data_IF_917650713003
#
_entry.id   IF_917650713003
#
_cell.length_a   1.000
_cell.length_b   1.000
_cell.length_c   1.000
_cell.angle_alpha   90.00
_cell.angle_beta   90.00
_cell.angle_gamma   90.00
#
_symmetry.space_group_name_H-M   'P 1'
#
loop_
_entity.id
_entity.type
_entity.pdbx_description
1 polymer ?
#
# COMPACT_ATOMS: atom_id res chain seq x y z
N UNK A 1 5.85 -7.22 -4.10
CA UNK A 1 5.29 -6.29 -4.55
C UNK A 1 5.82 -4.99 -5.03
N UNK A 2 5.25 -4.48 -6.53
CA UNK A 2 5.90 -3.69 -7.28
C UNK A 2 6.26 -4.63 -8.16
N UNK A 3 5.48 -4.55 -9.77
CA UNK A 3 6.19 -4.91 -10.94
C UNK A 3 5.91 -4.08 -11.55
N UNK A 4 7.23 -3.63 -12.23
CA UNK A 4 6.75 -2.33 -13.25
C UNK A 4 6.93 -3.66 -14.61
N UNK A 5 6.29 -3.55 -15.86
CA UNK A 5 5.87 -4.45 -16.56
C UNK A 5 7.01 -3.82 -18.05
N UNK A 6 7.24 -2.71 -17.65
CA UNK A 6 8.52 -2.38 -18.57
C UNK A 6 9.79 -2.84 -17.78
N UNK A 7 10.33 -3.14 -17.27
CA UNK A 7 11.20 -3.85 -16.59
C UNK A 7 11.68 -5.26 -16.70
N UNK A 8 11.83 -5.29 -18.00
CA UNK A 8 12.18 -6.93 -18.44
C UNK A 8 12.45 -7.68 -17.46
N UNK A 9 11.87 -9.03 -16.84
CA UNK A 9 13.26 -9.71 -15.74
C UNK A 9 14.01 -10.47 -17.31
N UNK A 10 15.06 -10.02 -17.09
CA UNK A 10 16.47 -10.57 -18.24
C UNK A 10 16.69 -12.09 -17.16
N UNK A 11 16.06 -13.48 -17.90
CA UNK A 11 16.36 -14.82 -17.10
C UNK A 11 16.89 -15.07 -16.21
N UNK A 12 16.31 -15.91 -15.51
CA UNK A 12 17.04 -16.94 -14.52
C UNK A 12 17.93 -17.00 -14.29
N UNK A 13 17.57 -17.19 -12.54
CA UNK A 13 18.35 -17.40 -11.34
C UNK A 13 18.56 -16.51 -10.19
N UNK A 14 17.87 -16.66 -8.82
CA UNK A 14 17.71 -15.59 -8.00
C UNK A 14 17.93 -14.28 -7.79
N UNK A 15 17.17 -13.85 -8.36
CA UNK A 15 17.32 -12.16 -8.05
C UNK A 15 15.97 -11.59 -7.28
N UNK A 16 15.54 -11.78 -6.12
CA UNK A 16 14.30 -11.60 -5.58
C UNK A 16 14.41 -9.62 -5.81
N UNK A 17 13.30 -9.24 -5.50
CA UNK A 17 13.07 -7.66 -5.61
C UNK A 17 14.37 -6.80 -4.76
N UNK A 18 15.83 -7.00 -5.53
CA UNK A 18 16.87 -6.09 -4.60
C UNK A 18 16.84 -4.83 -4.74
N UNK A 19 15.78 -4.08 -6.04
CA UNK A 19 15.96 -2.64 -5.89
C UNK A 19 14.75 -1.52 -5.50
N UNK A 20 14.64 -2.05 -3.90
CA UNK A 20 14.28 -1.34 -3.08
C UNK A 20 14.48 -1.00 -2.01
N UNK A 21 14.94 0.36 -1.50
CA UNK A 21 14.98 0.56 -0.04
C UNK A 21 13.54 0.43 0.87
N UNK A 22 13.66 -0.70 1.77
CA UNK A 22 12.68 -0.82 2.70
C UNK A 22 12.77 0.13 3.83
N UNK A 23 11.84 0.73 4.46
CA UNK A 23 11.86 1.05 6.03
C UNK A 23 10.42 0.96 6.94
N UNK A 24 10.79 0.08 7.46
CA UNK A 24 9.22 -0.10 8.82
C UNK A 24 9.71 0.55 10.41
N UNK A 25 8.85 1.50 10.71
CA UNK A 25 8.69 1.92 11.51
C UNK A 25 7.40 1.53 12.81
N UNK A 26 7.62 1.45 13.92
CA UNK A 26 6.30 0.98 14.96
C UNK A 26 6.52 2.00 15.81
N UNK A 27 5.27 2.55 16.28
CA UNK A 27 5.36 3.57 16.94
C UNK A 27 3.72 3.16 18.30
N UNK A 28 3.85 3.75 19.41
CA UNK A 28 3.14 3.70 20.77
C UNK A 28 3.00 5.35 20.99
N UNK A 29 1.37 6.04 20.93
CA UNK A 29 1.41 7.26 20.65
C UNK A 29 2.18 8.15 20.76
N UNK A 30 2.38 8.00 19.59
CA UNK A 30 3.91 9.03 18.32
C UNK A 30 4.80 8.94 18.53
N UNK A 31 5.22 7.99 19.91
CA UNK A 31 6.96 7.72 20.01
C UNK A 31 6.93 6.39 19.19
N UNK A 32 8.25 6.75 18.65
CA UNK A 32 8.52 6.07 18.07
C UNK A 32 9.74 4.57 18.95
N UNK A 33 8.87 3.62 18.65
CA UNK A 33 9.82 2.67 19.81
C UNK A 33 10.61 1.24 19.09
N UNK A 34 10.86 1.22 17.49
CA UNK A 34 11.56 0.54 16.42
C UNK A 34 11.25 0.86 15.29
N UNK A 35 12.41 1.03 14.68
CA UNK A 35 13.25 1.16 13.19
C UNK A 35 13.97 0.25 13.27
N UNK A 36 13.28 -0.31 11.40
CA UNK A 36 13.79 -1.53 10.74
C UNK A 36 14.06 -1.24 9.70
N UNK A 37 15.05 -1.71 9.26
CA UNK A 37 15.47 -2.19 7.54
C UNK A 37 15.73 -2.98 7.08
N UNK A 38 14.45 -4.11 6.33
CA UNK A 38 14.83 -5.15 5.73
C UNK A 38 15.91 -5.25 5.01
N UNK A 39 16.58 -6.45 4.80
CA UNK A 39 17.48 -6.63 4.18
C UNK A 39 17.45 -7.63 3.23
N UNK A 40 16.14 -7.75 2.95
CA UNK A 40 15.20 -9.23 2.29
C UNK A 40 13.74 -9.03 1.95
N UNK A 41 13.48 -9.55 1.22
CA UNK A 41 11.71 -9.75 0.69
C UNK A 41 11.06 -10.36 1.89
N UNK A 42 12.14 -11.17 2.50
CA UNK A 42 11.14 -12.21 3.66
C UNK A 42 11.41 -11.87 5.46
N UNK A 43 11.90 -10.43 5.35
CA UNK A 43 12.25 -9.81 6.81
C UNK A 43 10.87 -9.48 7.37
N UNK A 44 10.78 -9.97 8.23
CA UNK A 44 10.26 -9.85 9.35
C UNK A 44 10.32 -8.73 10.57
N UNK A 45 9.71 -7.74 10.97
CA UNK A 45 9.89 -7.21 12.62
C UNK A 45 9.19 -8.14 13.73
N UNK A 46 9.83 -8.43 14.51
CA UNK A 46 9.17 -8.85 16.04
C UNK A 46 9.43 -7.69 16.72
N UNK A 47 8.25 -7.21 17.60
CA UNK A 47 8.14 -6.84 18.82
C UNK A 47 7.07 -7.21 19.81
N UNK A 48 7.49 -7.42 20.85
CA UNK A 48 6.93 -7.72 22.01
C UNK A 48 6.26 -6.86 23.16
N UNK A 49 5.09 -6.86 22.80
CA UNK A 49 4.42 -5.89 23.23
C UNK A 49 4.24 -5.85 24.94
N UNK A 50 4.61 -4.44 25.29
CA UNK A 50 5.19 -4.08 26.60
C UNK A 50 3.89 -3.13 27.52
N UNK A 51 3.44 -2.80 26.33
CA UNK A 51 2.36 -1.92 27.28
C UNK A 51 1.34 -1.96 26.26
N UNK A 52 0.08 -2.38 26.67
CA UNK A 52 -1.51 -1.94 26.17
C UNK A 52 -1.73 -0.45 25.43
N UNK A 53 -1.88 -0.62 24.01
CA UNK A 53 -2.41 0.89 23.10
C UNK A 53 -2.46 0.77 22.06
N UNK A 54 -2.30 2.25 21.36
CA UNK A 54 -2.72 1.82 19.77
C UNK A 54 -1.31 2.06 19.31
N UNK A 55 -0.92 1.35 18.74
CA UNK A 55 0.44 0.90 17.72
C UNK A 55 0.35 1.36 15.87
N UNK A 56 1.28 1.74 15.87
CA UNK A 56 1.38 2.52 14.34
C UNK A 56 2.43 1.83 13.74
N UNK A 57 2.06 0.77 12.76
CA UNK A 57 3.41 0.18 11.70
C UNK A 57 3.03 1.13 10.68
N UNK A 58 4.31 1.63 10.47
CA UNK A 58 4.91 2.05 9.05
C UNK A 58 5.50 1.77 8.21
N UNK A 59 5.50 1.20 7.20
CA UNK A 59 6.69 0.40 6.02
C UNK A 59 6.27 1.48 4.80
N UNK A 60 7.77 1.55 4.68
CA UNK A 60 7.87 2.43 2.86
C UNK A 60 8.35 1.73 2.28
N UNK A 61 8.86 1.54 1.23
CA UNK A 61 9.79 1.09 -0.30
C UNK A 61 9.84 2.19 -1.22
N UNK A 62 10.95 2.79 -1.48
CA UNK A 62 11.71 3.15 -2.44
C UNK A 62 12.11 2.49 -3.51
N UNK A 63 11.86 2.17 -5.15
CA UNK A 63 12.69 2.07 -5.58
C UNK A 63 14.13 2.49 -5.56
N UNK A 64 15.40 1.49 -5.33
CA UNK A 64 16.83 1.74 -5.20
C UNK A 64 17.55 0.79 -6.11
N UNK A 65 18.55 1.26 -6.81
CA UNK A 65 19.55 0.33 -6.60
C UNK A 65 20.66 1.30 -7.29
N UNK A 66 21.65 0.96 -6.42
CA UNK A 66 22.98 1.96 -6.61
C UNK A 66 23.81 1.39 -8.53
N UNK A 67 24.23 2.76 -7.95
CA UNK A 67 24.76 2.67 -9.76
C UNK A 67 23.38 2.91 -10.99
N UNK A 68 22.23 2.86 -11.18
CA UNK A 68 21.50 2.86 -11.69
C UNK A 68 21.03 4.06 -11.78
N UNK A 69 20.62 4.94 -12.89
CA UNK A 69 19.46 5.84 -12.95
C UNK A 69 18.35 5.26 -13.33
N UNK A 70 16.91 5.34 -12.35
CA UNK A 70 15.77 4.73 -12.95
C UNK A 70 15.32 5.81 -13.94
N UNK A 71 14.61 5.45 -15.45
CA UNK A 71 13.92 6.52 -15.97
C UNK A 71 13.03 7.19 -15.49
N UNK A 72 12.51 8.86 -15.78
CA UNK A 72 11.65 9.59 -15.46
C UNK A 72 10.22 9.09 -15.29
N UNK A 73 9.73 7.78 -16.70
CA UNK A 73 8.31 7.66 -16.88
C UNK A 73 8.10 6.25 -15.39
N UNK A 74 8.71 5.99 -15.22
CA UNK A 74 8.66 4.71 -14.19
C UNK A 74 7.66 4.82 -13.46
N UNK A 75 7.10 3.39 -12.76
CA UNK A 75 5.64 3.51 -12.25
C UNK A 75 5.94 2.88 -10.77
N UNK A 76 5.48 3.07 -10.07
CA UNK A 76 5.23 2.77 -8.74
C UNK A 76 6.61 2.92 -7.80
N UNK A 77 7.14 3.98 -8.11
CA UNK A 77 8.31 4.62 -7.77
C UNK A 77 9.03 5.05 -5.95
N UNK A 78 7.18 4.38 -5.28
CA UNK A 78 7.66 4.43 -3.94
C UNK A 78 6.39 4.07 -3.42
N UNK A 79 6.12 3.26 -2.43
CA UNK A 79 5.23 2.97 -1.72
C UNK A 79 5.28 3.43 0.06
N UNK A 80 3.83 3.13 0.66
CA UNK A 80 3.70 3.45 2.02
C UNK A 80 2.55 2.28 2.62
N UNK A 81 2.24 1.78 3.75
CA UNK A 81 1.29 0.87 4.01
C UNK A 81 1.74 1.75 5.46
N UNK A 82 0.51 1.98 6.22
CA UNK A 82 0.22 2.69 7.42
C UNK A 82 -0.77 1.46 7.87
N UNK A 83 -0.42 0.56 9.39
CA UNK A 83 -1.27 -0.10 9.81
C UNK A 83 -1.38 1.13 11.56
N UNK A 84 -2.81 1.08 11.99
CA UNK A 84 -2.91 1.47 13.17
C UNK A 84 -4.12 0.44 14.08
N UNK A 85 -3.56 0.17 14.58
CA UNK A 85 -4.44 -0.91 15.80
C UNK A 85 -4.50 -1.33 17.14
N UNK A 86 -4.74 -1.81 17.62
CA UNK A 86 -4.77 -1.41 18.70
C UNK A 86 -4.13 -3.36 19.38
N UNK A 87 -3.06 -3.35 20.62
CA UNK A 87 -2.41 -4.18 20.76
C UNK A 87 -2.49 -4.66 22.68
N UNK A 88 -2.79 -5.21 22.66
CA UNK A 88 -2.43 -5.99 24.13
C UNK A 88 -1.31 -6.98 24.26
N UNK A 89 -0.69 -6.95 25.88
CA UNK A 89 0.11 -8.08 26.47
C UNK A 89 -0.14 -9.43 26.05
N UNK A 90 0.48 -10.34 26.29
CA UNK A 90 0.07 -11.78 25.86
C UNK A 90 -1.39 -12.39 24.84
N UNK A 91 -1.07 -11.52 23.74
CA UNK A 91 -2.29 -12.08 23.27
C UNK A 91 -1.45 -12.49 21.84
N UNK A 92 -1.93 -13.45 21.06
CA UNK A 92 -1.15 -13.53 19.98
C UNK A 92 -2.32 -13.58 18.82
N UNK A 93 -2.56 -12.51 17.99
CA UNK A 93 -3.61 -12.44 17.08
C UNK A 93 -3.69 -11.71 15.97
N UNK A 94 -4.00 -11.97 14.72
CA UNK A 94 -3.91 -11.19 13.44
C UNK A 94 -4.23 -9.57 13.86
N UNK A 95 -4.00 -8.50 13.56
CA UNK A 95 -4.56 -7.05 14.31
C UNK A 95 -5.96 -7.54 12.87
N UNK A 96 -6.47 -6.40 13.85
CA UNK A 96 -8.00 -6.57 12.98
C UNK A 96 -8.31 -4.88 12.36
N UNK A 97 -7.05 -5.09 11.47
CA UNK A 97 -7.29 -4.47 10.21
C UNK A 97 -7.03 -5.36 8.85
N UNK A 98 -7.17 -5.29 7.65
CA UNK A 98 -7.00 -5.41 6.20
C UNK A 98 -5.85 -4.76 5.40
N UNK A 99 -5.15 -5.00 4.90
CA UNK A 99 -4.98 -4.67 3.54
C UNK A 99 -5.34 -3.86 2.59
N UNK A 100 -4.93 -2.66 1.63
CA UNK A 100 -5.60 -2.19 0.71
C UNK A 100 -5.04 -2.50 -0.49
N UNK A 101 -5.30 -2.92 -1.75
CA UNK A 101 -4.27 -3.30 -2.83
C UNK A 101 -6.07 -2.37 -4.09
N UNK A 102 -5.31 -1.36 -4.33
CA UNK A 102 -5.57 -0.86 -5.72
C UNK A 102 -5.30 -1.67 -6.43
N UNK A 103 -6.66 -1.89 -7.52
CA UNK A 103 -6.96 -2.39 -8.80
C UNK A 103 -7.11 -2.14 -10.13
N UNK A 104 -6.72 -0.86 -10.81
CA UNK A 104 -7.12 0.16 -11.85
C UNK A 104 -7.13 -0.37 -12.85
N UNK A 105 -9.00 -0.64 -13.57
CA UNK A 105 -9.39 -1.24 -14.58
C UNK A 105 -8.81 -0.49 -16.04
N UNK A 106 -8.95 -1.14 -17.09
CA UNK A 106 -8.82 -0.69 -18.60
C UNK A 106 -7.69 -0.02 -19.00
N UNK A 107 -6.80 -0.82 -18.22
CA UNK A 107 -5.27 -0.21 -18.07
C UNK A 107 -4.75 -0.84 -19.75
N UNK A 108 -4.38 0.08 -20.91
CA UNK A 108 -3.50 -1.24 -21.60
C UNK A 108 -2.17 -1.85 -20.86
N UNK A 109 -1.37 -2.83 -21.43
CA UNK A 109 -0.26 -3.48 -21.32
C UNK A 109 1.14 -2.95 -20.82
N UNK A 110 1.32 -1.74 -20.75
CA UNK A 110 1.61 -0.84 -20.44
C UNK A 110 1.42 0.02 -19.32
N UNK A 111 0.35 0.00 -18.36
CA UNK A 111 -0.47 0.25 -17.12
C UNK A 111 -0.64 1.92 -17.61
N UNK A 112 -1.16 1.93 -18.84
CA UNK A 112 -1.53 3.63 -19.39
C UNK A 112 -2.77 3.72 -18.98
N UNK A 113 -3.71 4.17 -18.76
CA UNK A 113 -5.12 4.72 -18.74
C UNK A 113 -5.36 5.50 -19.74
N UNK A 114 -6.40 5.61 -20.43
CA UNK A 114 -6.90 7.04 -22.05
C UNK A 114 -6.70 7.94 -21.23
N UNK A 115 -5.90 8.98 -21.80
CA UNK A 115 -6.05 10.52 -21.49
C UNK A 115 -7.14 10.49 -21.56
N UNK A 116 -7.67 11.86 -20.22
CA UNK A 116 -8.73 12.58 -20.09
C UNK A 116 -10.14 11.59 -19.74
N UNK A 117 -10.03 10.32 -19.08
CA UNK A 117 -10.88 9.61 -19.12
C UNK A 117 -11.31 9.23 -17.90
N UNK A 118 -11.92 8.14 -17.36
CA UNK A 118 -12.45 8.09 -15.87
C UNK A 118 -11.81 6.57 -15.98
N UNK A 119 -10.83 6.29 -14.55
CA UNK A 119 -10.74 4.88 -14.04
C UNK A 119 -11.72 4.21 -13.06
N UNK A 120 -11.75 2.96 -13.15
CA UNK A 120 -12.33 2.70 -11.83
C UNK A 120 -11.18 1.71 -11.01
N UNK A 121 -10.98 2.33 -10.11
CA UNK A 121 -9.85 1.17 -9.14
C UNK A 121 -10.76 0.92 -8.39
N UNK A 122 -10.27 -0.75 -8.24
CA UNK A 122 -10.94 -1.28 -7.77
C UNK A 122 -10.17 -1.21 -6.17
N UNK A 123 -10.29 -1.49 -4.87
CA UNK A 123 -10.30 -1.28 -3.73
C UNK A 123 -10.72 -2.78 -3.02
N UNK A 124 -9.24 -3.65 -3.07
CA UNK A 124 -9.50 -4.88 -2.63
C UNK A 124 -8.89 -5.16 -0.95
N UNK A 125 -9.94 -5.35 0.21
CA UNK A 125 -9.15 -5.14 1.18
C UNK A 125 -9.15 -6.66 1.83
N UNK A 126 -8.11 -6.98 1.88
CA UNK A 126 -7.41 -8.48 2.02
C UNK A 126 -6.74 -8.57 3.73
N UNK A 127 -7.02 -9.83 4.25
CA UNK A 127 -6.54 -9.81 5.65
C UNK A 127 -5.91 -11.46 5.34
N UNK A 128 -4.63 -11.81 4.92
CA UNK A 128 -4.42 -13.42 5.15
C UNK A 128 -3.42 -13.90 6.33
N UNK A 129 -3.43 -15.06 6.66
CA UNK A 129 -3.20 -15.74 7.57
C UNK A 129 -2.19 -15.90 7.01
N UNK A 130 -0.61 -15.95 7.10
CA UNK A 130 0.55 -16.62 6.37
C UNK A 130 1.06 -18.30 7.77
N UNK A 131 0.91 -17.70 8.76
CA UNK A 131 1.71 -18.77 9.44
C UNK A 131 0.75 -19.47 10.88
N UNK A 132 0.89 -20.67 10.84
CA UNK A 132 -0.41 -20.98 11.50
C UNK A 132 -0.63 -20.87 13.12
N UNK A 133 0.52 -20.47 13.73
CA UNK A 133 0.36 -20.61 15.37
C UNK A 133 0.07 -19.06 16.03
N UNK A 134 -0.70 -17.55 14.93
CA UNK A 134 -1.26 -16.65 15.07
C UNK A 134 -3.20 -16.84 15.14
N UNK A 135 -4.13 -16.55 16.21
CA UNK A 135 -5.53 -16.67 15.95
C UNK A 135 -5.90 -15.47 14.91
N UNK A 136 -6.32 -15.86 13.60
CA UNK A 136 -7.24 -14.59 13.05
C UNK A 136 -8.30 -13.92 13.49
N UNK A 137 -9.17 -14.25 14.55
CA UNK A 137 -10.13 -13.80 15.09
C UNK A 137 -11.23 -13.18 13.72
N UNK A 138 -12.27 -12.76 14.55
CA UNK A 138 -13.04 -11.82 13.33
C UNK A 138 -12.71 -10.90 12.95
N UNK A 139 -13.44 -10.94 11.55
CA UNK A 139 -12.94 -10.06 10.08
C UNK A 139 -13.58 -8.58 10.72
N UNK A 140 -12.83 -7.75 10.79
CA UNK A 140 -12.48 -5.95 10.31
C UNK A 140 -13.82 -5.78 10.35
N UNK A 141 -14.84 -5.30 10.86
CA UNK A 141 -15.83 -4.32 10.26
C UNK A 141 -15.97 -2.94 9.55
N UNK A 142 -15.56 -2.62 8.43
CA UNK A 142 -15.10 -1.74 7.59
C UNK A 142 -16.17 -0.53 8.00
N UNK A 143 -15.54 0.31 8.83
CA UNK A 143 -16.38 1.87 9.03
C UNK A 143 -16.42 3.02 7.89
N UNK A 144 -15.44 2.97 7.62
CA UNK A 144 -15.40 3.95 6.12
C UNK A 144 -14.25 3.71 5.22
N UNK A 145 -14.27 4.12 3.99
CA UNK A 145 -13.00 4.17 3.43
C UNK A 145 -12.99 5.35 2.11
N UNK A 146 -12.08 6.15 1.86
CA UNK A 146 -11.56 7.27 1.37
C UNK A 146 -10.22 7.26 0.35
N UNK A 147 -10.68 7.33 -0.69
CA UNK A 147 -9.13 7.40 -1.63
C UNK A 147 -8.84 8.96 -2.25
N UNK A 148 -8.09 9.24 -2.51
CA UNK A 148 -7.16 10.64 -2.71
C UNK A 148 -6.24 10.11 -3.91
N UNK A 149 -6.38 11.36 -4.77
CA UNK A 149 -5.16 10.89 -5.95
C UNK A 149 -4.81 12.18 -5.99
N UNK A 150 -3.27 12.12 -6.77
CA UNK A 150 -2.08 13.21 -7.56
C UNK A 150 -1.92 13.07 -8.33
N UNK A 151 -1.54 13.81 -8.65
CA UNK A 151 -1.16 14.01 -10.73
C UNK A 151 0.14 15.02 -11.00
N UNK A 152 0.98 14.91 -9.60
CA UNK A 152 1.97 16.16 -9.42
C UNK A 152 2.81 15.76 -8.32
N UNK A 153 3.33 14.36 -8.72
CA UNK A 153 4.41 13.66 -7.77
C UNK A 153 4.00 13.16 -6.53
N UNK A 154 2.49 13.19 -5.95
CA UNK A 154 2.21 13.26 -4.79
C UNK A 154 2.08 14.94 -3.61
N UNK A 155 2.37 15.69 -4.80
CA UNK A 155 2.57 17.40 -3.79
C UNK A 155 1.31 17.72 -3.24
N UNK A 156 0.47 17.27 -3.94
CA UNK A 156 -1.17 18.23 -3.71
C UNK A 156 -1.94 16.72 -3.89
N UNK A 157 -2.98 16.26 -3.09
CA UNK A 157 -3.85 15.35 -2.67
C UNK A 157 -5.33 15.78 -2.90
N UNK A 158 -6.05 15.48 -3.83
CA UNK A 158 -7.75 15.44 -4.27
C UNK A 158 -8.67 14.26 -3.79
N UNK A 159 -9.14 14.22 -3.08
CA UNK A 159 -10.34 13.21 -2.94
C UNK A 159 -11.16 12.99 -4.26
N UNK A 160 -11.31 11.78 -4.09
CA UNK A 160 -12.41 10.90 -5.27
C UNK A 160 -13.05 10.16 -4.89
N UNK A 161 -14.42 10.42 -5.41
CA UNK A 161 -15.86 9.39 -5.12
C UNK A 161 -15.47 8.06 -4.58
N UNK A 162 -15.97 6.92 -4.24
CA UNK A 162 -15.90 5.74 -4.08
C UNK A 162 -17.17 5.72 -4.14
N UNK A 163 -17.77 4.14 -5.18
CA UNK A 163 -19.01 3.85 -4.84
C UNK A 163 -18.48 2.10 -4.87
N UNK A 164 -19.91 1.83 -4.33
CA UNK A 164 -19.52 0.14 -4.44
C UNK A 164 -20.69 -0.21 -6.00
N UNK A 165 -19.40 -1.03 -6.66
CA UNK A 165 -20.11 -1.36 -7.97
C UNK A 165 -20.09 -3.12 -7.72
N UNK A 166 -21.26 -3.75 -8.12
CA UNK A 166 -20.92 -5.24 -7.81
C UNK A 166 -20.96 -5.91 -6.54
N UNK A 167 -20.60 -5.41 -5.77
CA UNK A 167 -20.03 -5.73 -3.95
C UNK A 167 -18.60 -5.55 -4.02
N UNK A 168 -18.23 -4.35 -4.53
CA UNK A 168 -16.73 -3.90 -4.65
C UNK A 168 -16.96 -2.66 -4.72
N UNK A 169 -15.54 -2.26 -3.42
CA UNK A 169 -15.78 -0.78 -3.72
C UNK A 169 -14.48 0.03 -4.72
N UNK A 170 -15.09 0.87 -5.37
CA UNK A 170 -14.45 1.40 -6.57
C UNK A 170 -13.62 2.63 -5.86
N UNK A 171 -12.46 3.48 -5.71
CA UNK A 171 -12.07 5.26 -6.32
C UNK A 171 -12.63 5.17 -7.85
N UNK A 172 -13.27 6.21 -8.20
CA UNK A 172 -13.68 6.78 -9.35
C UNK A 172 -12.70 7.51 -9.69
N UNK A 173 -11.57 7.41 -10.31
CA UNK A 173 -10.25 8.10 -10.91
C UNK A 173 -10.50 9.01 -12.21
N UNK A 174 -10.78 10.32 -12.13
CA UNK A 174 -10.44 11.53 -13.33
C UNK A 174 -9.45 11.31 -13.87
N UNK A 175 -8.84 10.72 -15.12
CA UNK A 175 -7.79 10.80 -15.77
C UNK A 175 -7.22 12.42 -15.89
N UNK A 176 -6.02 13.07 -15.83
CA UNK A 176 -5.61 13.95 -16.54
C UNK A 176 -5.69 13.72 -17.94
N UNK A 177 -5.05 14.36 -19.10
CA UNK A 177 -4.22 14.54 -20.45
C UNK A 177 -3.22 13.73 -20.46
N UNK A 178 -2.44 13.73 -19.51
CA UNK A 178 -1.17 13.30 -19.73
C UNK A 178 -0.40 13.07 -18.35
N UNK A 179 0.79 12.34 -18.03
CA UNK A 179 1.36 11.85 -16.72
C UNK A 179 1.44 10.49 -15.99
N UNK A 180 1.03 10.83 -15.10
CA UNK A 180 0.60 9.53 -14.09
C UNK A 180 0.05 10.01 -12.77
N UNK A 181 -0.66 8.98 -12.27
CA UNK A 181 -1.73 9.11 -11.26
C UNK A 181 -1.24 8.09 -9.81
N UNK A 182 -0.95 8.52 -9.03
CA UNK A 182 -0.64 8.55 -7.71
C UNK A 182 -2.10 8.00 -6.65
N UNK A 183 -1.86 6.76 -6.23
CA UNK A 183 -3.31 6.76 -5.03
C UNK A 183 -2.82 6.46 -4.12
N UNK A 184 -3.68 7.47 -3.06
CA UNK A 184 -3.69 6.83 -1.55
C UNK A 184 -5.22 6.51 -0.90
N UNK A 185 -5.49 5.79 -0.03
CA UNK A 185 -6.47 4.92 0.50
C UNK A 185 -6.41 4.90 1.58
N UNK A 186 -7.30 5.12 2.51
CA UNK A 186 -7.67 4.50 3.94
C UNK A 186 -9.17 3.94 4.05
N UNK A 187 -9.02 3.02 4.70
CA UNK A 187 -9.75 2.31 5.26
C UNK A 187 -9.78 1.97 6.81
N UNK A 188 -10.82 3.12 6.97
CA UNK A 188 -11.08 2.96 8.66
C UNK A 188 -12.27 1.41 9.51
N UNK A 189 -11.47 1.10 10.50
CA UNK A 189 -12.55 0.63 11.03
C UNK A 189 -13.68 0.32 12.34
N UNK A 190 -14.35 -0.06 12.38
CA UNK A 190 -15.35 0.09 13.81
C UNK A 190 -14.63 0.36 15.19
N UNK A 191 -13.67 -0.80 15.35
CA UNK A 191 -12.69 -0.96 16.59
C UNK A 191 -11.67 0.56 16.53
N UNK A 192 -12.02 1.44 15.71
CA UNK A 192 -10.98 2.82 15.89
C UNK A 192 -9.56 2.51 14.86
N UNK A 193 -8.94 1.08 14.47
CA UNK A 193 -8.22 0.94 13.92
C UNK A 193 -8.17 1.44 12.08
N UNK A 194 -7.10 1.44 11.33
CA UNK A 194 -7.16 2.22 10.52
C UNK A 194 -5.77 1.46 9.72
N UNK A 195 -6.22 1.47 8.14
CA UNK A 195 -5.08 1.13 7.06
C UNK A 195 -4.87 1.81 6.00
N UNK A 196 -3.73 2.40 5.98
CA UNK A 196 -3.53 3.41 4.77
C UNK A 196 -2.05 3.05 3.93
N UNK A 197 -2.83 3.09 2.44
CA UNK A 197 -2.25 2.63 1.19
C UNK A 197 -1.67 3.49 0.36
N UNK A 198 -0.31 4.07 0.27
CA UNK A 198 -0.29 4.89 -1.09
C UNK A 198 0.67 4.40 -1.65
N UNK A 199 0.56 4.21 -3.03
CA UNK A 199 1.06 4.17 -4.26
C UNK A 199 1.37 4.97 -5.12
N UNK A 200 2.67 5.65 -5.37
CA UNK A 200 3.21 6.72 -6.03
C UNK A 200 3.65 6.59 -7.43
N UNK A 201 2.70 7.00 -8.23
CA UNK A 201 2.52 7.29 -10.00
C UNK A 201 2.18 5.59 -10.08
N UNK A 202 0.75 5.02 -9.98
CA UNK A 202 0.58 3.78 -9.67
C UNK A 202 -0.40 3.31 -10.89
N UNK A 203 -0.30 4.37 -12.40
CA UNK A 203 -0.42 4.06 -13.56
C UNK A 203 -0.10 5.53 -14.37
N UNK A 204 0.67 5.28 -15.35
CA UNK A 204 0.50 6.35 -16.49
C UNK A 204 -0.85 6.37 -17.47
N UNK A 205 -0.52 7.73 -18.43
CA UNK A 205 -1.71 8.37 -18.55
C UNK A 205 -1.26 8.50 -20.23
N UNK A 206 -1.57 7.51 -21.26
CA UNK A 206 -0.92 7.71 -22.33
C UNK A 206 -1.70 6.76 -23.44
#
# INVERSE_FOLDING_TARGET
MLQDPNFPGVGSTYGSERTVKVKASLKLGGKTLKTFTPTSDRSEIDFRVKKAGWYTLTNTGTRYEPGFVFPAGMLSTATSVTFRFYAKKNTSELTQTMAVQHVPAGLNSYNLAKPSSTTNVALKLTRYLTYGDMKKGANPKLKSLSTKISTDGGRTWRSVPIRKINGVWHAIVPNPASGAVSLRTRATYTNGGYTEATVFRAYAIG
#
